data_IF_931415359423
#
_entry.id   IF_931415359423
#
_cell.length_a   1.000
_cell.length_b   1.000
_cell.length_c   1.000
_cell.angle_alpha   90.00
_cell.angle_beta   90.00
_cell.angle_gamma   90.00
#
_symmetry.space_group_name_H-M   'P 1'
#
loop_
_entity.id
_entity.type
_entity.pdbx_description
1 polymer ?
#
# COMPACT_ATOMS: atom_id res chain seq x y z
N UNK A 1 -7.83 -8.64 -38.36
CA UNK A 1 -8.07 -8.42 -36.84
C UNK A 1 -7.12 -8.37 -36.12
N UNK A 2 -6.24 -7.56 -35.47
CA UNK A 2 -5.33 -7.06 -35.34
C UNK A 2 -5.35 -7.81 -33.26
N UNK A 3 -5.01 -8.88 -32.90
CA UNK A 3 -5.31 -9.07 -31.22
C UNK A 3 -4.62 -7.75 -30.63
N UNK A 4 -5.01 -6.90 -29.97
CA UNK A 4 -4.82 -6.20 -28.77
C UNK A 4 -4.42 -6.63 -26.96
N UNK A 5 -3.15 -7.36 -27.55
CA UNK A 5 -2.96 -7.74 -25.84
C UNK A 5 -3.08 -6.38 -25.05
N UNK A 6 -3.78 -6.99 -23.36
CA UNK A 6 -3.43 -5.74 -22.45
C UNK A 6 -2.22 -5.54 -21.85
N UNK A 7 -1.62 -4.99 -22.02
CA UNK A 7 0.01 -4.63 -21.33
C UNK A 7 -0.37 -4.03 -20.49
N UNK A 8 0.28 -4.46 -19.00
CA UNK A 8 0.52 -3.67 -17.73
C UNK A 8 2.10 -3.47 -17.14
N UNK A 9 2.27 -2.22 -16.38
CA UNK A 9 3.72 -2.55 -16.02
C UNK A 9 3.69 -2.22 -15.03
N UNK A 10 4.28 -3.30 -14.06
CA UNK A 10 4.25 -2.87 -12.23
C UNK A 10 5.30 -2.56 -12.06
N UNK A 11 5.54 -1.18 -11.06
CA UNK A 11 6.90 -0.94 -10.57
C UNK A 11 6.47 -1.45 -9.46
N UNK A 12 7.77 -2.07 -8.70
CA UNK A 12 7.71 -1.98 -6.54
C UNK A 12 8.89 -1.03 -6.21
N UNK A 13 8.74 -0.51 -5.18
CA UNK A 13 9.47 0.17 -4.57
C UNK A 13 9.52 -0.28 -3.49
N UNK A 14 10.63 -0.65 -2.54
CA UNK A 14 10.83 -0.84 -1.06
C UNK A 14 11.95 -0.13 -0.13
N UNK A 15 11.37 0.05 0.93
CA UNK A 15 12.11 1.07 1.52
C UNK A 15 12.12 0.77 3.40
N UNK A 16 13.38 1.50 4.19
CA UNK A 16 12.64 1.65 5.64
C UNK A 16 11.24 2.16 5.77
N UNK A 17 11.14 1.68 6.71
CA UNK A 17 9.27 2.88 7.36
C UNK A 17 10.19 4.13 7.77
N UNK A 18 8.75 5.09 7.24
CA UNK A 18 9.16 6.73 7.74
C UNK A 18 9.31 6.76 9.18
N UNK A 19 9.55 7.34 9.93
CA UNK A 19 9.78 7.65 11.01
C UNK A 19 8.52 8.59 11.82
N UNK A 20 7.67 9.21 10.64
CA UNK A 20 7.17 10.29 11.61
C UNK A 20 5.50 10.16 10.65
N UNK A 21 5.53 8.97 9.64
CA UNK A 21 4.03 8.03 9.18
C UNK A 21 3.90 9.15 7.88
N UNK A 22 4.10 10.10 7.64
CA UNK A 22 4.53 10.90 6.48
C UNK A 22 5.20 9.58 5.20
N UNK A 23 4.42 9.95 4.39
CA UNK A 23 5.41 8.86 3.74
C UNK A 23 6.89 10.03 3.19
N UNK A 24 7.57 9.28 2.21
CA UNK A 24 8.61 9.77 1.47
C UNK A 24 8.09 10.71 0.58
N UNK A 25 7.97 11.93 0.88
CA UNK A 25 7.11 12.82 0.51
C UNK A 25 7.57 12.97 -1.42
N UNK A 26 8.58 12.25 -1.59
CA UNK A 26 8.73 12.20 -3.26
C UNK A 26 8.37 10.90 -3.46
N UNK A 27 7.61 10.42 -4.66
CA UNK A 27 7.46 9.48 -5.54
C UNK A 27 8.85 8.86 -5.86
N UNK A 28 8.99 7.18 -5.48
CA UNK A 28 10.40 6.77 -5.45
C UNK A 28 10.79 6.73 -6.99
N UNK A 29 10.30 7.12 -7.96
CA UNK A 29 10.36 7.37 -9.37
C UNK A 29 11.32 8.77 -9.21
N UNK A 30 10.66 9.63 -8.97
CA UNK A 30 11.68 11.17 -9.10
C UNK A 30 10.59 11.80 -9.81
N UNK A 31 11.13 13.05 -9.75
CA UNK A 31 10.37 14.12 -10.68
C UNK A 31 10.94 14.17 -11.72
N UNK A 32 9.75 13.74 -12.94
CA UNK A 32 9.97 13.51 -14.30
C UNK A 32 9.88 12.02 -14.91
N UNK A 33 9.29 11.00 -13.67
CA UNK A 33 8.65 9.68 -14.20
C UNK A 33 7.15 10.09 -15.24
N UNK A 34 7.38 9.44 -15.92
CA UNK A 34 6.37 9.75 -16.79
C UNK A 34 6.11 8.05 -17.05
N UNK A 35 4.89 7.50 -16.52
CA UNK A 35 4.89 6.39 -16.53
C UNK A 35 3.83 5.97 -17.99
N UNK A 36 4.16 4.53 -18.79
CA UNK A 36 3.99 4.42 -20.31
C UNK A 36 2.58 4.60 -20.03
N UNK A 37 1.38 4.54 -19.21
CA UNK A 37 -0.02 4.68 -19.13
C UNK A 37 -0.65 5.34 -17.67
N UNK A 38 -2.08 5.62 -17.96
CA UNK A 38 -2.59 5.87 -16.19
C UNK A 38 -2.52 4.85 -15.23
N UNK A 39 -2.09 5.31 -14.30
CA UNK A 39 -2.10 4.54 -13.24
C UNK A 39 -3.91 3.67 -12.93
N UNK A 40 -3.58 2.56 -12.76
CA UNK A 40 -5.36 1.61 -12.46
C UNK A 40 -5.06 1.41 -10.90
N UNK A 41 -3.94 1.43 -10.51
CA UNK A 41 -4.01 0.32 -8.82
C UNK A 41 -2.47 1.29 -8.06
N UNK A 42 -2.52 0.93 -6.86
CA UNK A 42 -1.69 1.60 -6.17
C UNK A 42 -1.71 0.75 -4.72
N UNK A 43 -0.61 0.09 -4.24
CA UNK A 43 -0.85 -0.47 -2.90
C UNK A 43 0.21 0.41 -1.76
N UNK A 44 0.02 0.72 -0.81
CA UNK A 44 1.36 0.99 -0.09
C UNK A 44 0.94 0.04 1.21
N UNK A 45 2.11 -0.86 1.32
CA UNK A 45 2.40 -1.80 2.14
C UNK A 45 3.25 -1.59 3.44
N UNK A 46 2.95 -1.47 4.30
CA UNK A 46 3.30 -1.72 5.46
C UNK A 46 3.49 -2.71 6.46
N UNK A 47 5.02 -3.03 6.57
CA UNK A 47 5.19 -4.31 7.46
C UNK A 47 6.29 -3.43 8.76
N UNK A 48 5.69 -4.19 10.09
CA UNK A 48 6.06 -3.65 11.49
C UNK A 48 6.03 -4.85 12.09
N UNK A 49 6.81 -4.75 13.39
CA UNK A 49 6.41 -5.60 14.43
C UNK A 49 5.29 -5.30 14.97
N UNK A 50 4.77 -6.54 15.85
CA UNK A 50 3.69 -6.40 16.38
C UNK A 50 3.59 -5.85 17.83
N UNK A 51 3.34 -4.35 18.26
CA UNK A 51 3.82 -3.84 19.33
C UNK A 51 2.69 -2.93 19.48
N UNK A 52 2.45 -2.72 20.78
CA UNK A 52 1.03 -1.59 21.36
C UNK A 52 1.09 0.18 20.32
N UNK A 53 2.37 0.16 19.87
CA UNK A 53 2.37 1.09 18.74
C UNK A 53 1.95 0.88 17.64
N UNK A 54 2.55 -0.03 17.40
CA UNK A 54 2.31 -0.10 16.00
C UNK A 54 0.48 -0.95 15.71
N UNK A 55 0.26 -1.44 16.51
CA UNK A 55 -1.76 -2.00 16.72
C UNK A 55 -2.50 -0.24 16.81
N UNK A 56 -1.94 0.09 17.19
CA UNK A 56 -2.95 2.19 17.49
C UNK A 56 -2.87 2.89 15.72
N UNK A 57 -2.19 2.32 14.91
CA UNK A 57 -2.58 2.13 13.52
C UNK A 57 -3.17 1.75 12.45
N UNK A 58 -4.35 0.85 13.57
CA UNK A 58 -5.63 0.21 13.15
C UNK A 58 -6.31 1.49 12.88
N UNK A 59 -6.61 2.38 14.07
CA UNK A 59 -7.48 3.51 14.35
C UNK A 59 -7.51 4.19 12.77
N UNK A 60 -6.47 4.13 12.05
CA UNK A 60 -5.92 4.82 10.74
C UNK A 60 -7.30 4.10 9.33
N UNK A 61 -8.02 3.33 9.50
CA UNK A 61 -8.76 2.82 8.72
C UNK A 61 -10.21 2.89 8.80
N UNK A 62 -10.94 3.10 7.55
CA UNK A 62 -12.16 3.08 7.96
C UNK A 62 -12.66 1.45 9.02
N UNK A 63 -13.47 1.83 9.49
CA UNK A 63 -14.30 1.15 10.60
C UNK A 63 -15.16 -0.04 9.57
N UNK A 64 -16.18 1.37 8.78
CA UNK A 64 -16.76 0.31 7.84
C UNK A 64 -16.88 -0.80 6.88
N UNK A 65 -15.40 -0.67 6.60
CA UNK A 65 -14.87 -1.28 5.41
C UNK A 65 -13.56 -2.24 5.85
N UNK A 66 -13.32 -2.03 7.22
CA UNK A 66 -12.18 -2.78 7.91
C UNK A 66 -11.89 -4.69 7.89
N UNK A 67 -11.11 -4.55 7.21
CA UNK A 67 -10.70 -6.09 7.42
C UNK A 67 -9.20 -6.19 7.82
N UNK A 68 -9.88 -7.78 8.46
CA UNK A 68 -8.47 -8.23 9.42
C UNK A 68 -8.39 -9.62 8.63
N UNK A 69 -7.11 -10.23 8.90
CA UNK A 69 -7.02 -11.34 8.22
C UNK A 69 -5.47 -11.83 9.04
N UNK A 70 -5.17 -13.22 9.62
CA UNK A 70 -3.90 -13.73 10.19
C UNK A 70 -3.86 -14.92 9.23
N UNK A 71 -2.28 -14.67 8.59
CA UNK A 71 -1.38 -15.24 7.79
C UNK A 71 -0.72 -15.74 8.74
N UNK A 72 0.15 -17.07 7.62
CA UNK A 72 1.23 -17.76 8.29
C UNK A 72 0.60 -19.04 9.12
N UNK A 73 -0.19 -19.05 9.48
CA UNK A 73 -0.89 -19.67 10.47
C UNK A 73 -0.55 -18.74 12.49
N UNK A 74 -0.80 -17.88 11.94
CA UNK A 74 -0.64 -16.46 13.25
C UNK A 74 0.66 -16.00 13.26
N UNK A 75 1.39 -16.19 12.45
CA UNK A 75 2.67 -15.50 12.53
C UNK A 75 2.24 -13.78 12.39
N UNK A 76 2.05 -13.24 11.25
CA UNK A 76 1.36 -12.20 11.09
C UNK A 76 -0.15 -12.03 10.91
N UNK A 77 -0.32 -10.72 11.10
CA UNK A 77 -2.09 -10.36 10.54
C UNK A 77 -1.73 -8.94 9.74
N UNK A 78 -2.73 -9.31 8.55
CA UNK A 78 -3.11 -8.13 7.81
C UNK A 78 -3.92 -7.23 7.96
N UNK A 79 -3.79 -5.41 7.91
CA UNK A 79 -5.68 -5.23 7.85
C UNK A 79 -5.60 -3.88 6.73
N UNK A 80 -6.44 -3.80 6.39
CA UNK A 80 -6.48 -2.92 5.23
C UNK A 80 -8.27 -2.60 5.17
N UNK A 81 -8.59 -1.58 4.89
CA UNK A 81 -10.16 -1.35 4.38
C UNK A 81 -10.10 -0.93 2.90
N UNK A 82 -9.76 -1.56 2.38
CA UNK A 82 -9.60 -1.29 1.06
C UNK A 82 -10.11 -0.10 0.21
N UNK A 83 -9.89 1.08 0.81
CA UNK A 83 -10.12 2.55 0.76
C UNK A 83 -8.89 3.06 0.13
N UNK A 84 -8.91 3.95 -1.31
CA UNK A 84 -7.65 4.57 -1.66
C UNK A 84 -7.16 6.02 -0.63
N UNK A 85 -6.35 6.40 -0.34
CA UNK A 85 -5.75 7.59 0.37
C UNK A 85 -6.14 9.14 -0.71
N UNK A 86 -5.76 10.13 -0.21
CA UNK A 86 -5.73 11.01 -1.51
C UNK A 86 -4.28 11.19 -2.28
N UNK A 87 -3.41 9.96 -2.14
CA UNK A 87 -2.71 10.01 -3.22
C UNK A 87 -2.99 8.60 -4.40
N UNK A 88 -4.33 8.46 -4.17
CA UNK A 88 -4.38 6.96 -5.12
C UNK A 88 -3.86 5.72 -4.41
N UNK A 89 -3.72 5.76 -3.11
CA UNK A 89 -2.81 4.47 -2.79
C UNK A 89 -3.57 3.31 -1.60
N UNK A 90 -3.66 2.14 -1.96
CA UNK A 90 -4.47 1.56 -1.14
C UNK A 90 -3.46 0.92 0.35
N UNK A 91 -3.52 1.14 1.31
CA UNK A 91 -3.33 1.10 2.80
C UNK A 91 -3.46 -0.58 3.06
N UNK A 92 -2.11 -1.31 2.99
CA UNK A 92 -2.36 -2.57 4.01
C UNK A 92 -1.42 -2.66 5.18
N UNK A 93 -1.48 -2.81 6.29
CA UNK A 93 -1.07 -2.94 7.55
C UNK A 93 -0.33 -4.24 7.65
N UNK A 94 0.86 -4.76 7.73
CA UNK A 94 0.98 -6.54 7.83
C UNK A 94 2.08 -6.06 9.45
#
# INVERSE_FOLDING_TARGET
RWERHTEFSTYLWEGPLAENGRGQEDSPFGNGFSPPGTVISGIRLEIRKWTQASERQVAGFDPTSLCYSLVERGSAAIVTDFRQDGDGMTHMLV
#
